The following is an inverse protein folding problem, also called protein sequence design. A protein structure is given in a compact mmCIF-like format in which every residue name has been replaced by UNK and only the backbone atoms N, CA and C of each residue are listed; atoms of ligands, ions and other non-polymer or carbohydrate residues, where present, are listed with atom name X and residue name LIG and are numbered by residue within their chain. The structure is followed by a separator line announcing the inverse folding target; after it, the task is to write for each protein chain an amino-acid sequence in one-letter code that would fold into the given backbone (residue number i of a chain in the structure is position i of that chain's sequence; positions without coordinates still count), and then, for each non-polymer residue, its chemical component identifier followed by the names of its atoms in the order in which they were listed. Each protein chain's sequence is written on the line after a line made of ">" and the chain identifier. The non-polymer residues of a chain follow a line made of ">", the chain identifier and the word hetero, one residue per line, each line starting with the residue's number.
data_IF_529460500807
#
_entry.id   IF_529460500807
#
_cell.length_a   1.000
_cell.length_b   1.000
_cell.length_c   1.000
_cell.angle_alpha   90.00
_cell.angle_beta   90.00
_cell.angle_gamma   90.00
#
_symmetry.space_group_name_H-M   'P 1'
#
loop_
_entity.id
_entity.type
_entity.pdbx_description
1 polymer ?
#
# COMPACT_ATOMS: atom_id res chain seq x y z
N UNK A 1 1.10 13.36 0.41
CA UNK A 1 1.13 12.69 -0.77
C UNK A 1 0.30 12.86 -1.30
N UNK A 2 -0.36 14.25 -1.97
CA UNK A 2 -1.64 14.14 -3.11
C UNK A 2 -0.70 14.88 -4.55
N UNK A 3 -1.53 14.26 -5.38
CA UNK A 3 -0.86 14.61 -7.27
C UNK A 3 0.94 13.97 -6.96
N UNK A 4 1.86 14.29 -6.22
CA UNK A 4 3.19 14.24 -6.56
C UNK A 4 3.34 13.14 -6.77
N UNK A 5 2.87 12.06 -5.99
CA UNK A 5 3.09 10.82 -6.33
C UNK A 5 2.88 10.05 -7.76
N UNK A 6 1.86 10.84 -8.69
CA UNK A 6 1.55 10.56 -9.87
C UNK A 6 2.40 10.88 -11.21
N UNK A 7 3.42 11.31 -11.07
CA UNK A 7 4.75 11.64 -12.03
C UNK A 7 5.67 10.69 -12.14
N UNK A 8 5.58 10.21 -13.51
CA UNK A 8 5.94 8.94 -14.21
C UNK A 8 7.90 8.98 -14.49
N UNK A 9 8.56 10.16 -14.26
CA UNK A 9 10.06 10.68 -14.20
C UNK A 9 9.86 11.28 -12.74
N UNK A 10 10.26 11.48 -11.55
CA UNK A 10 10.04 12.74 -10.99
C UNK A 10 11.72 13.17 -10.54
N UNK A 11 12.25 14.21 -10.67
CA UNK A 11 13.02 14.88 -10.20
C UNK A 11 13.50 14.16 -9.29
N UNK A 12 15.16 14.48 -8.77
CA UNK A 12 15.75 14.42 -7.64
C UNK A 12 14.62 15.27 -6.77
N UNK A 13 14.49 16.80 -6.96
CA UNK A 13 13.41 17.11 -5.99
C UNK A 13 12.16 16.46 -5.30
N UNK A 14 11.63 16.37 -6.35
CA UNK A 14 10.57 15.67 -6.00
C UNK A 14 10.59 14.65 -5.17
N UNK A 15 11.27 13.56 -5.78
CA UNK A 15 11.70 12.49 -4.83
C UNK A 15 11.94 13.09 -3.25
N UNK A 16 12.82 13.17 -2.84
CA UNK A 16 13.23 14.12 -1.65
C UNK A 16 12.27 14.83 -1.23
N UNK A 17 11.42 15.29 -1.83
CA UNK A 17 10.01 16.07 -0.91
C UNK A 17 8.92 15.16 -0.75
N UNK A 18 9.13 13.93 -1.59
CA UNK A 18 8.07 12.78 -1.45
C UNK A 18 8.91 12.11 0.08
N UNK A 19 9.59 11.88 0.24
CA UNK A 19 10.20 11.52 1.26
C UNK A 19 10.46 12.37 2.63
N UNK A 20 10.69 13.55 2.64
CA UNK A 20 10.77 14.44 3.29
C UNK A 20 9.03 14.22 4.01
N UNK A 21 8.42 14.27 3.48
CA UNK A 21 6.57 14.93 4.13
C UNK A 21 6.36 13.30 4.59
N UNK A 22 6.87 12.23 4.07
CA UNK A 22 6.80 10.59 4.76
C UNK A 22 7.14 10.60 6.00
N UNK A 23 8.50 11.39 6.42
CA UNK A 23 8.68 11.59 7.45
C UNK A 23 8.08 12.12 8.04
N UNK A 24 8.11 13.73 7.90
CA UNK A 24 7.32 14.49 8.61
C UNK A 24 6.08 14.12 9.44
N UNK A 25 5.13 13.40 8.52
CA UNK A 25 3.83 12.84 8.62
C UNK A 25 4.48 11.90 9.80
N UNK A 26 5.06 10.81 9.43
CA UNK A 26 5.61 9.77 10.54
C UNK A 26 6.19 9.96 11.68
N UNK A 27 6.72 11.00 12.21
CA UNK A 27 7.17 12.29 13.41
C UNK A 27 5.85 12.54 13.84
N UNK A 28 4.96 13.20 13.09
CA UNK A 28 3.83 13.85 13.92
C UNK A 28 2.60 13.34 14.02
N UNK A 29 2.31 11.56 13.67
CA UNK A 29 1.40 10.86 13.93
C UNK A 29 2.09 10.15 15.33
N UNK A 30 3.29 9.80 15.67
CA UNK A 30 4.22 9.32 16.47
C UNK A 30 4.42 10.19 17.77
N UNK A 31 4.21 11.59 17.47
CA UNK A 31 3.89 12.87 18.72
C UNK A 31 2.49 13.29 18.76
N UNK A 32 1.94 12.40 18.05
CA UNK A 32 -0.04 13.47 18.31
C UNK A 32 -0.69 11.86 18.67
N UNK A 33 -0.59 11.12 16.99
CA UNK A 33 -1.79 10.64 17.83
C UNK A 33 -1.59 9.11 18.79
N UNK A 34 -0.28 9.07 17.75
CA UNK A 34 -0.09 7.62 19.40
C UNK A 34 0.18 7.99 20.55
N UNK A 35 0.72 8.70 21.43
CA UNK A 35 0.47 8.89 22.87
C UNK A 35 -1.04 9.77 23.28
N UNK A 36 -1.67 10.72 22.15
CA UNK A 36 -3.03 10.87 22.90
C UNK A 36 -3.65 10.14 22.75
N UNK A 37 -4.30 8.87 21.79
CA UNK A 37 -5.03 8.20 22.16
C UNK A 37 -4.78 7.53 23.49
N UNK A 38 -3.78 7.24 24.09
CA UNK A 38 -3.29 6.52 25.25
C UNK A 38 -3.43 7.39 26.37
N UNK A 39 -3.32 8.80 26.24
CA UNK A 39 -3.10 9.47 27.55
C UNK A 39 -4.54 9.79 27.71
N UNK A 40 -5.78 9.80 26.41
CA UNK A 40 -7.06 10.33 26.84
C UNK A 40 -7.89 8.69 27.22
N UNK A 41 -6.98 7.81 26.72
CA UNK A 41 -7.41 6.24 27.67
C UNK A 41 -7.25 6.07 29.29
N UNK A 42 -6.08 6.84 28.99
CA UNK A 42 -5.96 6.86 30.71
C UNK A 42 -6.50 7.88 31.57
N UNK A 43 -6.79 9.37 31.09
CA UNK A 43 -7.23 10.31 31.81
C UNK A 43 -8.89 10.19 31.80
N UNK A 44 -9.45 9.70 30.78
CA UNK A 44 -11.31 9.64 30.78
C UNK A 44 -11.85 9.28 32.12
N UNK A 45 -11.51 8.00 32.31
CA UNK A 45 -11.78 6.90 32.89
C UNK A 45 -11.06 7.26 34.73
N UNK A 46 -12.73 7.12 35.07
CA UNK A 46 -12.05 7.57 37.47
C UNK A 46 -11.49 6.44 37.63
N UNK A 47 -10.59 6.17 38.48
CA UNK A 47 -9.29 5.51 39.06
C UNK A 47 -9.71 3.95 39.44
N UNK A 48 -10.79 3.99 39.73
CA UNK A 48 -11.52 2.59 40.24
C UNK A 48 -12.20 1.53 38.83
N UNK A 49 -11.88 2.26 37.78
CA UNK A 49 -12.69 1.74 36.48
C UNK A 49 -11.83 1.70 35.37
N UNK A 50 -10.94 2.13 35.38
CA UNK A 50 -9.74 2.76 34.61
C UNK A 50 -9.19 1.36 33.97
N UNK A 51 -8.64 0.09 34.93
CA UNK A 51 -8.22 -1.08 34.04
C UNK A 51 -9.63 -1.87 33.06
N UNK A 52 -11.20 -2.02 33.64
CA UNK A 52 -11.93 -2.53 33.07
C UNK A 52 -11.89 -1.53 31.89
N UNK A 53 -12.15 -0.42 31.69
CA UNK A 53 -12.14 0.53 30.37
C UNK A 53 -11.12 0.21 29.48
N UNK A 54 -10.05 0.38 29.79
CA UNK A 54 -8.37 0.17 29.10
C UNK A 54 -8.68 -1.67 28.77
N UNK A 55 -9.00 -2.55 29.28
CA UNK A 55 -8.82 -3.82 28.53
C UNK A 55 -10.18 -3.66 27.16
N UNK A 56 -11.09 -3.11 27.66
CA UNK A 56 -11.95 -3.03 26.51
C UNK A 56 -12.03 -2.09 25.16
N UNK A 57 -11.31 -0.82 25.25
CA UNK A 57 -10.35 -0.27 24.67
C UNK A 57 -9.27 -0.81 23.66
N UNK A 58 -8.36 -1.57 24.72
CA UNK A 58 -7.44 -2.37 23.73
C UNK A 58 -7.82 -3.38 23.22
N UNK A 59 -8.88 -4.16 23.76
CA UNK A 59 -9.76 -5.62 22.76
C UNK A 59 -10.11 -5.08 21.11
N UNK A 60 -10.91 -4.15 21.25
CA UNK A 60 -11.52 -3.43 20.17
C UNK A 60 -9.80 -2.95 19.25
N UNK A 61 -9.11 -2.50 19.99
CA UNK A 61 -8.02 -1.57 18.98
C UNK A 61 -7.12 -3.21 18.14
N UNK A 62 -7.35 -4.36 18.99
CA UNK A 62 -6.56 -5.62 18.73
C UNK A 62 -7.59 -6.31 17.48
N UNK A 63 -8.45 -6.30 17.47
CA UNK A 63 -10.36 -6.98 16.51
C UNK A 63 -10.35 -6.35 15.79
N UNK A 64 -9.81 -4.81 15.49
CA UNK A 64 -9.92 -4.10 13.99
C UNK A 64 -8.37 -4.22 13.57
N UNK A 65 -7.56 -4.43 14.04
CA UNK A 65 -5.98 -4.66 13.51
C UNK A 65 -5.91 -6.10 13.43
N UNK A 66 -7.41 -7.18 13.63
CA UNK A 66 -7.28 -8.44 13.37
C UNK A 66 -8.16 -8.43 11.29
N UNK A 67 -9.14 -7.60 11.68
CA UNK A 67 -10.02 -7.30 10.46
C UNK A 67 -9.24 -6.70 8.89
N UNK A 68 -8.44 -5.87 9.89
CA UNK A 68 -7.41 -5.25 8.49
C UNK A 68 -6.68 -5.89 8.12
N UNK A 69 -5.88 -6.72 9.33
CA UNK A 69 -4.90 -7.71 8.70
C UNK A 69 -5.29 -8.58 7.57
N UNK A 70 -6.37 -9.33 7.87
CA UNK A 70 -7.11 -10.27 6.99
C UNK A 70 -7.59 -9.69 6.00
N UNK A 71 -7.94 -8.63 5.41
CA UNK A 71 -8.77 -7.96 4.34
C UNK A 71 -7.26 -7.79 3.40
N UNK A 72 -6.09 -7.22 4.48
CA UNK A 72 -4.97 -7.26 3.74
C UNK A 72 -4.20 -8.13 2.99
N UNK A 73 -4.28 -9.60 4.03
CA UNK A 73 -3.37 -10.90 3.24
C UNK A 73 -4.65 -11.03 2.16
N UNK A 74 -5.66 -11.00 2.48
CA UNK A 74 -6.80 -11.29 0.81
C UNK A 74 -6.69 -10.45 -0.54
N UNK A 75 -6.27 -9.27 0.31
CA UNK A 75 -6.24 -8.03 -1.17
C UNK A 75 -4.76 -8.68 -1.36
N UNK A 76 -3.47 -9.63 -1.24
CA UNK A 76 -2.34 -9.71 -1.62
C UNK A 76 -2.71 -10.97 -2.51
N UNK A 77 -3.17 -11.26 -1.67
CA UNK A 77 -3.90 -12.81 -2.36
C UNK A 77 -4.41 -12.63 -3.85
N UNK A 78 -5.42 -11.93 -3.71
CA UNK A 78 -6.06 -11.55 -4.98
C UNK A 78 -5.19 -10.59 -5.75
N UNK A 79 -4.68 -9.33 -5.19
CA UNK A 79 -3.55 -8.53 -6.06
C UNK A 79 -2.62 -9.75 -6.97
N UNK A 80 -2.02 -11.07 -6.23
CA UNK A 80 -1.03 -11.90 -6.74
C UNK A 80 -1.80 -12.91 -7.81
N UNK A 81 -2.99 -12.67 -7.88
CA UNK A 81 -3.74 -14.10 -8.45
C UNK A 81 -4.45 -12.97 -9.77
N UNK A 82 -4.65 -11.63 -9.50
CA UNK A 82 -5.44 -11.47 -10.71
C UNK A 82 -4.98 -10.03 -10.83
N UNK A 83 -3.72 -9.51 -10.57
CA UNK A 83 -3.21 -8.16 -11.37
C UNK A 83 -2.04 -8.92 -11.42
N UNK A 84 -1.51 -8.76 -12.73
CA UNK A 84 -0.17 -9.09 -13.44
C UNK A 84 0.28 -7.49 -13.41
N UNK A 85 1.71 -7.69 -13.27
CA UNK A 85 3.02 -6.34 -13.49
C UNK A 85 2.22 -6.09 -14.53
N UNK A 86 1.98 -4.48 -14.47
CA UNK A 86 1.64 -4.11 -15.71
C UNK A 86 2.52 -2.64 -16.00
N UNK A 87 3.67 -2.60 -14.94
CA UNK A 87 4.63 -1.72 -14.83
C UNK A 87 6.02 -1.99 -16.45
N UNK A 88 5.97 -0.58 -16.79
CA UNK A 88 6.76 -0.56 -17.91
C UNK A 88 6.15 -0.85 -19.63
N UNK A 89 4.72 -1.13 -19.24
CA UNK A 89 4.39 -1.58 -20.74
C UNK A 89 3.58 -0.09 -21.19
N UNK A 90 3.08 -0.54 -22.55
CA UNK A 90 2.33 0.84 -23.13
C UNK A 90 0.94 0.20 -22.82
N UNK A 91 0.22 1.14 -23.14
CA UNK A 91 -1.43 0.65 -23.26
C UNK A 91 -1.46 -0.31 -24.11
N UNK A 92 -1.39 0.17 -25.44
CA UNK A 92 -1.79 -0.61 -26.59
C UNK A 92 -0.70 -2.11 -26.51
N UNK A 93 0.14 -2.28 -25.90
CA UNK A 93 0.71 -3.60 -25.97
C UNK A 93 0.21 -4.45 -25.06
N UNK A 94 -0.33 -3.98 -24.07
CA UNK A 94 -1.30 -4.54 -22.83
C UNK A 94 -2.74 -5.17 -23.94
N UNK A 95 -3.09 -3.90 -24.46
CA UNK A 95 -4.21 -4.23 -25.24
C UNK A 95 -4.44 -5.41 -25.95
N UNK A 96 -3.17 -5.55 -26.66
CA UNK A 96 -3.21 -6.05 -27.42
C UNK A 96 -2.59 -7.91 -26.99
N UNK A 97 -2.03 -7.92 -25.85
CA UNK A 97 -1.91 -8.80 -25.07
C UNK A 97 -3.58 -9.79 -24.48
N UNK A 98 -4.32 -8.91 -24.29
CA UNK A 98 -5.86 -9.06 -23.67
C UNK A 98 -6.43 -9.60 -24.97
N UNK A 99 -6.29 -8.99 -25.98
CA UNK A 99 -7.10 -9.94 -27.46
C UNK A 99 -6.84 -11.13 -27.59
N UNK A 100 -4.99 -11.30 -27.48
CA UNK A 100 -4.81 -12.54 -28.16
C UNK A 100 -4.83 -13.62 -26.77
N UNK A 101 -5.46 -13.37 -25.33
CA UNK A 101 -6.13 -14.16 -24.69
C UNK A 101 -5.07 -14.61 -23.89
N UNK A 102 -3.82 -14.38 -23.85
CA UNK A 102 -2.86 -15.05 -22.98
C UNK A 102 -2.64 -15.11 -21.67
N UNK A 103 -2.81 -15.82 -21.07
CA UNK A 103 -2.62 -16.21 -19.33
C UNK A 103 -1.67 -14.97 -18.72
N UNK A 104 -2.68 -13.86 -17.91
CA UNK A 104 -1.65 -13.00 -17.10
C UNK A 104 -0.29 -13.28 -16.56
N UNK A 105 -0.70 -14.51 -16.27
CA UNK A 105 1.43 -15.29 -15.68
C UNK A 105 2.05 -15.17 -16.82
N UNK A 106 1.58 -15.00 -18.32
CA UNK A 106 2.71 -15.63 -18.82
C UNK A 106 2.79 -13.85 -19.27
N UNK A 107 2.49 -12.71 -19.52
CA UNK A 107 2.18 -11.38 -20.28
C UNK A 107 3.89 -10.65 -19.74
N UNK A 108 4.56 -11.37 -19.19
CA UNK A 108 6.14 -10.78 -18.93
C UNK A 108 7.00 -11.63 -19.63
N UNK A 109 6.58 -12.99 -20.16
CA UNK A 109 7.20 -13.82 -20.98
C UNK A 109 7.48 -13.63 -22.45
N UNK A 110 5.86 -13.56 -23.18
CA UNK A 110 5.26 -13.26 -24.19
C UNK A 110 5.75 -11.66 -24.80
N UNK A 111 6.27 -10.67 -24.26
CA UNK A 111 6.66 -9.50 -24.78
C UNK A 111 8.54 -9.71 -24.51
N UNK A 112 8.82 -10.21 -23.65
CA UNK A 112 10.69 -10.54 -23.95
C UNK A 112 10.82 -11.28 -24.86
N UNK A 113 10.07 -12.57 -25.70
CA UNK A 113 10.22 -12.71 -26.86
C UNK A 113 9.91 -11.86 -27.83
N UNK A 114 9.16 -11.10 -27.45
CA UNK A 114 9.22 -9.90 -29.16
C UNK A 114 10.58 -9.06 -29.09
N UNK A 115 11.43 -8.83 -28.25
CA UNK A 115 12.19 -7.77 -28.23
C UNK A 115 13.34 -8.60 -28.20
N UNK A 116 13.63 -9.73 -28.11
CA UNK A 116 14.93 -10.94 -28.66
C UNK A 116 14.28 -10.80 -30.03
N UNK A 117 13.70 -10.80 -30.47
CA UNK A 117 13.18 -10.97 -32.27
C UNK A 117 13.62 -10.07 -33.01
N UNK A 118 12.76 -8.39 -32.34
CA UNK A 118 13.25 -7.51 -33.22
C UNK A 118 14.44 -7.20 -33.08
N UNK A 119 15.33 -7.65 -32.33
CA UNK A 119 16.92 -7.38 -31.77
C UNK A 119 17.58 -8.25 -32.95
N UNK A 120 17.22 -9.47 -33.21
CA UNK A 120 18.39 -10.20 -34.04
C UNK A 120 17.81 -10.12 -36.29
N UNK A 121 17.02 -9.00 -35.87
CA UNK A 121 16.50 -8.41 -37.67
C UNK A 121 17.32 -7.38 -38.16
#
# INVERSE_FOLDING_TARGET
>A
MGGLGTIANPGYPVRVAIAVMTTIFGVGFCLGWAPISHIVAAEIPSARLRDATYSFGSAFNILVGFIFGSFAVLAILFSYFCVPECKGKSLEEIDELFARGVSLRKFNETTMRRVEIEEKI
#
